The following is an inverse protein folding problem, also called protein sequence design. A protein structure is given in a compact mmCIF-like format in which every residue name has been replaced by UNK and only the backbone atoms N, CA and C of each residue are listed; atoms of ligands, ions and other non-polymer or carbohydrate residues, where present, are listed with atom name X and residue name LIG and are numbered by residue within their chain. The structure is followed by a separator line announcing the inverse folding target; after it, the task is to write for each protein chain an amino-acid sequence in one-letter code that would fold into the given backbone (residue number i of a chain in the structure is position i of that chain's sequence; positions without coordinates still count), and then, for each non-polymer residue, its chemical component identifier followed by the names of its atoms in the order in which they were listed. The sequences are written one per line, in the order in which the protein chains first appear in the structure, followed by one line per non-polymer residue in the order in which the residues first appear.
data_IF_760966894703
#
_entry.id   IF_760966894703
#
_cell.length_a   1.000
_cell.length_b   1.000
_cell.length_c   1.000
_cell.angle_alpha   90.00
_cell.angle_beta   90.00
_cell.angle_gamma   90.00
#
_symmetry.space_group_name_H-M   'P 1'
#
loop_
_entity.id
_entity.type
_entity.pdbx_description
1 polymer ?
#
# COMPACT_ATOMS: atom_id res chain seq x y z
N UNK A 1 -0.39 63.51 -38.55
CA UNK A 1 -0.55 62.65 -37.98
C UNK A 1 -0.23 61.29 -38.11
N UNK A 2 0.03 60.60 -39.55
CA UNK A 2 0.66 59.30 -39.73
C UNK A 2 1.78 59.43 -38.70
N UNK A 3 2.88 60.17 -38.89
CA UNK A 3 4.13 59.70 -38.19
C UNK A 3 4.05 60.31 -36.85
N UNK A 4 3.57 60.99 -35.89
CA UNK A 4 3.08 60.71 -34.75
C UNK A 4 2.61 59.49 -34.11
N UNK A 5 1.82 59.22 -34.88
CA UNK A 5 0.94 57.80 -34.53
C UNK A 5 2.20 56.66 -34.94
N UNK A 6 3.11 56.25 -35.82
CA UNK A 6 4.27 55.35 -36.07
C UNK A 6 5.30 55.76 -34.65
N UNK A 7 5.30 56.56 -34.20
CA UNK A 7 6.22 57.29 -33.16
C UNK A 7 6.23 56.09 -32.15
N UNK A 8 4.85 56.55 -31.66
CA UNK A 8 3.66 56.04 -30.44
C UNK A 8 3.66 54.51 -30.39
N UNK A 9 3.41 54.15 -31.80
CA UNK A 9 3.46 52.31 -32.06
C UNK A 9 4.96 52.05 -31.69
N UNK A 10 5.79 52.21 -32.36
CA UNK A 10 7.22 52.09 -32.01
C UNK A 10 7.61 52.10 -30.08
N UNK A 11 7.13 53.24 -29.71
CA UNK A 11 7.66 53.47 -27.98
C UNK A 11 6.97 52.16 -27.26
N UNK A 12 5.18 51.90 -28.07
CA UNK A 12 4.37 50.64 -27.34
C UNK A 12 5.13 49.11 -27.64
N UNK A 13 5.82 48.75 -28.46
CA UNK A 13 6.53 47.62 -29.21
C UNK A 13 7.20 46.70 -27.62
N UNK A 14 8.00 47.42 -27.29
CA UNK A 14 8.91 47.16 -25.76
C UNK A 14 8.13 46.75 -24.63
N UNK A 15 6.83 47.97 -24.05
CA UNK A 15 6.12 47.02 -23.31
C UNK A 15 5.10 45.60 -23.57
N UNK A 16 4.69 46.15 -25.06
CA UNK A 16 3.55 45.04 -26.04
C UNK A 16 4.79 43.25 -25.26
N UNK A 17 6.33 43.57 -25.65
CA UNK A 17 7.26 42.34 -25.35
C UNK A 17 7.31 41.72 -24.10
N UNK A 18 7.06 42.89 -23.38
CA UNK A 18 7.19 42.85 -21.94
C UNK A 18 5.63 41.86 -21.25
N UNK A 19 5.15 42.64 -21.80
CA UNK A 19 3.50 41.88 -21.04
C UNK A 19 2.96 40.57 -22.12
N UNK A 20 4.00 40.34 -23.03
CA UNK A 20 3.59 38.70 -23.44
C UNK A 20 4.22 37.60 -23.01
N UNK A 21 5.62 38.27 -22.52
CA UNK A 21 6.78 37.58 -21.91
C UNK A 21 5.86 37.02 -19.99
N UNK A 22 5.75 38.07 -19.93
CA UNK A 22 4.33 38.09 -18.35
C UNK A 22 3.70 37.07 -18.80
N UNK A 23 2.43 37.22 -19.73
CA UNK A 23 1.64 36.25 -19.76
C UNK A 23 2.23 34.85 -20.53
N UNK A 24 2.87 34.64 -20.99
CA UNK A 24 3.82 33.51 -21.15
C UNK A 24 3.77 32.77 -19.79
N UNK A 25 4.96 33.16 -18.93
CA UNK A 25 4.99 32.84 -17.44
C UNK A 25 3.88 32.98 -16.62
N UNK A 26 2.78 33.52 -16.26
CA UNK A 26 1.69 33.71 -16.23
C UNK A 26 0.88 32.01 -16.06
N UNK A 27 0.38 31.78 -17.95
CA UNK A 27 0.02 30.77 -18.49
C UNK A 27 0.78 29.43 -17.54
N UNK A 28 2.47 29.36 -17.86
CA UNK A 28 2.93 28.37 -17.56
C UNK A 28 2.97 28.40 -16.02
N UNK A 29 2.96 28.76 -15.04
CA UNK A 29 2.80 28.98 -13.95
C UNK A 29 1.57 28.43 -13.42
N UNK A 30 0.29 27.86 -14.28
CA UNK A 30 -0.81 27.93 -13.85
C UNK A 30 -0.24 26.46 -14.59
N UNK A 31 -0.06 26.52 -15.91
CA UNK A 31 -0.01 25.01 -16.40
C UNK A 31 1.40 24.07 -15.82
N UNK A 32 2.00 24.79 -15.26
CA UNK A 32 3.28 24.23 -15.20
C UNK A 32 3.23 22.57 -13.99
N UNK A 33 4.34 21.63 -14.42
CA UNK A 33 4.04 20.80 -13.47
C UNK A 33 3.99 20.49 -12.43
N UNK A 34 4.01 21.84 -11.43
CA UNK A 34 3.85 22.06 -10.08
C UNK A 34 2.60 23.17 -9.77
N UNK A 35 1.65 23.10 -10.41
CA UNK A 35 0.54 23.87 -10.14
C UNK A 35 -0.44 23.34 -9.43
N UNK A 36 -1.50 24.20 -9.03
CA UNK A 36 -2.44 23.36 -7.52
C UNK A 36 -3.26 22.41 -8.84
N UNK A 37 -3.49 21.83 -9.47
CA UNK A 37 -4.19 20.73 -10.15
C UNK A 37 -2.95 19.28 -9.73
N UNK A 38 -1.77 19.67 -9.91
CA UNK A 38 -0.94 18.72 -10.34
C UNK A 38 -0.35 18.19 -9.07
N UNK A 39 -0.50 19.07 -8.04
CA UNK A 39 -0.21 18.70 -6.51
C UNK A 39 -1.52 18.15 -5.82
N UNK A 40 -3.09 17.75 -6.47
CA UNK A 40 -4.20 17.44 -5.74
C UNK A 40 -4.01 16.27 -6.25
N UNK A 41 -3.56 15.82 -8.01
CA UNK A 41 -3.52 14.20 -8.66
C UNK A 41 -2.16 13.53 -7.88
N UNK A 42 -0.82 14.56 -7.21
CA UNK A 42 0.00 13.77 -6.53
C UNK A 42 -0.68 13.73 -5.34
N UNK A 43 -1.38 14.44 -4.51
CA UNK A 43 -1.53 14.22 -3.67
C UNK A 43 -3.20 13.12 -3.38
N UNK A 44 -3.77 12.76 -4.10
CA UNK A 44 -4.19 11.92 -4.28
C UNK A 44 -3.62 10.45 -4.74
N UNK A 45 -2.51 10.38 -5.39
CA UNK A 45 -1.83 9.01 -6.19
C UNK A 45 -0.82 8.55 -4.29
N UNK A 46 -0.29 9.88 -3.56
CA UNK A 46 -0.02 9.45 -2.44
C UNK A 46 -0.74 8.49 -1.52
N UNK A 47 -1.94 9.24 -1.39
CA UNK A 47 -2.84 8.61 -0.32
C UNK A 47 -3.27 7.49 -0.60
N UNK A 48 -3.18 7.12 -2.18
CA UNK A 48 -3.61 5.22 -2.96
C UNK A 48 -2.61 4.37 -2.69
N UNK A 49 -1.06 4.94 -2.91
CA UNK A 49 -0.01 3.84 -2.61
C UNK A 49 -0.04 3.89 -1.28
N UNK A 50 -0.54 4.98 -0.07
CA UNK A 50 -0.15 4.23 1.50
C UNK A 50 -1.61 3.70 1.59
N UNK A 51 -2.42 3.79 1.06
CA UNK A 51 -3.96 2.33 1.31
C UNK A 51 -2.92 1.04 0.98
N UNK A 52 -2.95 0.90 -0.43
CA UNK A 52 -2.00 -0.13 -0.99
C UNK A 52 -0.65 -0.63 0.35
N UNK A 53 -0.32 0.30 0.64
CA UNK A 53 0.72 0.30 1.87
C UNK A 53 0.47 -0.34 2.83
N UNK A 54 -0.57 0.13 3.48
CA UNK A 54 -1.14 -0.71 4.91
C UNK A 54 -1.79 -1.93 4.54
N UNK A 55 -2.44 -2.15 3.70
CA UNK A 55 -3.46 -3.14 3.03
C UNK A 55 -1.85 -4.24 2.82
N UNK A 56 -1.01 -4.41 2.13
CA UNK A 56 0.09 -4.79 2.30
C UNK A 56 0.90 -5.75 3.23
N UNK A 57 0.96 -4.54 4.37
CA UNK A 57 1.73 -4.67 6.07
C UNK A 57 0.86 -5.75 6.38
N UNK A 58 -0.86 -5.15 6.70
CA UNK A 58 -1.26 -6.45 7.37
C UNK A 58 -1.71 -7.71 6.50
N UNK A 59 -1.74 -7.99 5.30
CA UNK A 59 -1.31 -9.37 4.56
C UNK A 59 -0.06 -10.03 5.33
N UNK A 60 0.91 -9.26 5.03
CA UNK A 60 2.49 -9.58 6.13
C UNK A 60 2.75 -10.41 7.03
N UNK A 61 2.10 -9.40 8.14
CA UNK A 61 1.94 -9.41 9.47
C UNK A 61 0.41 -10.71 9.60
N UNK A 62 -0.12 -11.04 9.15
CA UNK A 62 -1.51 -11.98 8.71
C UNK A 62 -0.26 -13.44 8.98
N UNK A 63 0.65 -13.37 7.72
CA UNK A 63 1.47 -14.36 7.48
C UNK A 63 2.55 -14.70 7.96
N UNK A 64 3.21 -13.69 8.59
CA UNK A 64 4.06 -13.78 9.90
C UNK A 64 3.47 -14.67 10.87
N UNK A 65 2.49 -14.11 11.65
CA UNK A 65 2.11 -14.98 12.39
C UNK A 65 1.67 -16.14 12.22
N UNK A 66 1.53 -16.55 11.34
CA UNK A 66 0.85 -18.08 10.34
C UNK A 66 2.27 -19.03 10.75
N UNK A 67 3.76 -17.98 10.10
CA UNK A 67 4.92 -18.56 9.71
C UNK A 67 5.57 -19.09 11.29
N UNK A 68 5.30 -17.73 12.14
CA UNK A 68 5.44 -17.92 13.49
C UNK A 68 4.79 -19.05 14.32
N UNK A 69 3.96 -19.75 14.28
CA UNK A 69 2.86 -20.88 14.53
C UNK A 69 3.72 -22.01 13.40
N UNK A 70 4.55 -22.06 12.67
CA UNK A 70 4.99 -22.95 11.79
C UNK A 70 6.51 -23.36 12.11
N UNK A 71 7.33 -22.23 12.77
CA UNK A 71 8.49 -22.62 12.87
C UNK A 71 9.12 -23.39 13.91
N UNK A 72 9.75 -24.06 13.69
CA UNK A 72 9.73 -25.46 14.24
C UNK A 72 10.76 -24.92 15.98
N UNK A 73 11.24 -24.12 16.03
CA UNK A 73 11.91 -23.41 17.48
C UNK A 73 11.05 -23.09 18.67
N UNK A 74 9.68 -23.09 18.57
CA UNK A 74 8.52 -23.33 19.67
C UNK A 74 7.34 -24.43 18.78
N UNK A 75 7.84 -25.19 18.34
CA UNK A 75 7.40 -26.71 18.15
C UNK A 75 6.29 -27.00 19.14
N UNK A 76 5.40 -26.82 19.69
CA UNK A 76 4.55 -27.31 20.77
C UNK A 76 4.94 -28.70 21.18
N UNK A 77 5.88 -28.99 21.73
CA UNK A 77 5.71 -30.50 22.55
C UNK A 77 4.56 -31.22 22.58
N UNK A 78 3.60 -30.83 23.22
CA UNK A 78 2.48 -31.58 23.55
C UNK A 78 1.57 -32.21 22.26
N UNK A 79 1.79 -31.10 20.72
CA UNK A 79 1.37 -30.87 19.32
C UNK A 79 1.59 -31.94 18.48
N UNK A 80 3.07 -31.87 19.26
CA UNK A 80 4.03 -33.72 18.79
C UNK A 80 3.93 -34.55 19.53
N UNK A 81 3.49 -34.84 20.48
CA UNK A 81 3.32 -35.66 21.87
C UNK A 81 1.78 -36.84 21.32
N UNK A 82 0.92 -35.38 20.78
CA UNK A 82 0.04 -36.08 20.17
C UNK A 82 -0.26 -36.86 19.28
N UNK A 83 0.10 -35.92 18.03
CA UNK A 83 0.68 -36.52 16.72
C UNK A 83 1.38 -37.81 16.71
N UNK A 84 2.31 -37.95 17.25
CA UNK A 84 3.03 -39.10 17.87
C UNK A 84 2.19 -40.27 17.84
N UNK A 85 1.27 -40.05 19.04
CA UNK A 85 0.54 -41.16 19.31
C UNK A 85 -1.14 -41.37 18.50
N UNK A 86 -1.23 -40.42 17.91
CA UNK A 86 -2.30 -40.67 17.17
C UNK A 86 -1.60 -41.50 15.79
N UNK A 87 -0.47 -40.76 15.27
CA UNK A 87 0.02 -42.20 14.59
C UNK A 87 0.78 -43.35 14.56
N UNK A 88 1.43 -43.39 15.97
CA UNK A 88 1.88 -44.79 16.39
C UNK A 88 0.89 -45.96 17.54
N UNK A 89 -0.43 -45.00 16.91
CA UNK A 89 -1.14 -45.85 18.17
C UNK A 89 -1.08 -46.34 19.43
N UNK A 90 0.03 -45.42 20.08
CA UNK A 90 0.18 -45.72 21.43
C UNK A 90 0.09 -44.82 22.51
N UNK A 91 -0.09 -45.51 23.32
CA UNK A 91 -1.25 -44.90 25.01
C UNK A 91 0.34 -45.01 25.82
N UNK A 92 0.44 -44.04 26.82
CA UNK A 92 1.31 -44.03 28.14
C UNK A 92 1.16 -44.71 29.25
N UNK A 93 2.01 -45.28 30.12
CA UNK A 93 2.10 -45.75 30.54
C UNK A 93 0.97 -46.16 31.97
N UNK A 94 0.67 -44.31 32.23
CA UNK A 94 -0.21 -43.94 33.50
C UNK A 94 -1.55 -43.82 32.32
N UNK A 95 -1.92 -44.49 31.10
CA UNK A 95 -3.31 -43.78 30.43
C UNK A 95 -4.03 -44.24 30.19
N UNK A 96 -5.62 -44.65 30.50
CA UNK A 96 -6.83 -45.82 30.60
C UNK A 96 -7.11 -45.75 28.78
N UNK A 97 -7.39 -46.73 28.33
CA UNK A 97 -8.06 -46.96 27.15
C UNK A 97 -9.77 -47.19 27.52
N UNK A 98 -10.55 -46.50 26.69
CA UNK A 98 -11.89 -47.00 27.18
C UNK A 98 -12.30 -46.96 25.60
N UNK A 99 -12.40 -48.30 25.23
CA UNK A 99 -13.17 -48.95 24.32
C UNK A 99 -14.51 -48.20 23.96
N UNK A 100 -14.90 -47.97 22.83
CA UNK A 100 -16.80 -47.50 22.23
C UNK A 100 -17.07 -48.67 22.26
N UNK A 101 -18.41 -48.79 22.92
CA UNK A 101 -19.57 -49.21 22.78
C UNK A 101 -19.57 -49.82 21.24
N UNK A 102 -20.87 -50.69 21.36
CA UNK A 102 -21.17 -51.43 20.23
C UNK A 102 -21.46 -50.89 19.06
N UNK A 103 -22.39 -49.30 19.44
CA UNK A 103 -22.78 -48.44 18.49
C UNK A 103 -22.67 -47.14 18.52
N UNK A 104 -20.87 -46.52 19.62
CA UNK A 104 -20.33 -45.28 19.49
C UNK A 104 -18.95 -44.90 19.32
N UNK A 105 -19.43 -45.67 17.57
CA UNK A 105 -17.99 -45.38 17.14
C UNK A 105 -18.02 -43.78 16.52
N UNK A 106 -16.78 -43.05 16.88
CA UNK A 106 -16.56 -41.27 15.93
C UNK A 106 -15.93 -41.31 14.81
N UNK A 107 -16.11 -42.44 14.30
CA UNK A 107 -16.48 -42.82 12.46
C UNK A 107 -16.92 -44.40 12.03
#
# INVERSE_FOLDING_TARGET
MLKSIKRRLQGAVLPAVFLAICAYFAHHAISGSRGTEARAVRMAQIEDARSELRLAEAERDAMDRRVAGLRAEHLDRDMLDERARALLNVVGKDEIVIPYGPNERLF
#
